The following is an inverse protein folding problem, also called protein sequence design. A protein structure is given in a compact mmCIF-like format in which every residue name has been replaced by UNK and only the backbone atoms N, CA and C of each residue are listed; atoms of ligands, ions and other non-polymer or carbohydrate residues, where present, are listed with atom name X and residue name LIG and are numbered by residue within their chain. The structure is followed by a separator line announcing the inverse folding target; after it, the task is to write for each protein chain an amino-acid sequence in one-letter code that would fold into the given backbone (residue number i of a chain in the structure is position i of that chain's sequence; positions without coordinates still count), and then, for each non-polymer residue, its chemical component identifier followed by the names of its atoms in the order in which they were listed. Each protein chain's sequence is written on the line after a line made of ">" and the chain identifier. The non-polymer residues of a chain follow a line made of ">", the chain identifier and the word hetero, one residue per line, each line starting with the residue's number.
data_IF_822050716668
#
_entry.id   IF_822050716668
#
_cell.length_a   1.000
_cell.length_b   1.000
_cell.length_c   1.000
_cell.angle_alpha   90.00
_cell.angle_beta   90.00
_cell.angle_gamma   90.00
#
_symmetry.space_group_name_H-M   'P 1'
#
loop_
_entity.id
_entity.type
_entity.pdbx_description
1 polymer ?
#
# COMPACT_ATOMS: atom_id res chain seq x y z
N UNK A 1 6.15 18.99 16.62
CA UNK A 1 6.18 18.76 15.47
C UNK A 1 5.39 17.50 14.96
N UNK A 2 4.54 16.97 14.34
CA UNK A 2 4.25 15.81 14.45
C UNK A 2 4.23 15.06 12.90
N UNK A 3 5.50 13.64 13.41
CA UNK A 3 5.58 12.91 12.16
C UNK A 3 4.95 11.94 11.36
N UNK A 4 5.09 12.60 10.19
CA UNK A 4 3.32 11.65 8.97
C UNK A 4 4.82 10.88 8.98
N UNK A 5 4.65 9.45 8.57
CA UNK A 5 4.45 8.57 7.46
C UNK A 5 4.53 8.59 6.19
N UNK A 6 5.64 8.66 5.06
CA UNK A 6 6.01 8.54 3.89
C UNK A 6 5.15 8.51 2.68
N UNK A 7 3.74 7.90 3.22
CA UNK A 7 3.28 7.13 2.23
C UNK A 7 1.64 7.33 3.50
N UNK A 8 0.73 6.84 2.76
CA UNK A 8 -0.74 6.14 3.31
C UNK A 8 -1.14 5.06 2.04
N UNK A 9 -2.50 4.79 2.68
CA UNK A 9 -3.33 3.71 1.98
C UNK A 9 -4.11 4.06 1.42
N UNK A 10 -4.68 3.66 0.11
CA UNK A 10 -5.98 3.62 -0.40
C UNK A 10 -7.04 2.63 0.22
N UNK A 11 -7.60 2.87 1.04
CA UNK A 11 -8.35 1.77 1.59
C UNK A 11 -9.00 0.71 0.18
N UNK A 12 -9.55 -0.85 0.95
CA UNK A 12 -10.57 -1.94 -0.30
C UNK A 12 -11.26 -1.69 -0.22
N UNK A 13 -11.98 -1.39 -1.18
CA UNK A 13 -14.05 -1.81 -0.78
C UNK A 13 -14.20 -2.38 -0.25
N UNK A 14 -15.29 -2.87 0.41
CA UNK A 14 -15.74 -4.14 1.30
C UNK A 14 -16.27 -4.97 -0.24
N UNK A 15 -16.48 -4.62 -1.40
CA UNK A 15 -16.97 -5.27 -2.87
C UNK A 15 -16.28 -6.16 -3.16
N UNK A 16 -15.59 -7.56 -3.81
CA UNK A 16 -14.82 -8.11 -4.21
C UNK A 16 -14.80 -7.36 -5.91
N UNK A 17 -13.27 -7.61 -6.34
CA UNK A 17 -12.97 -7.14 -7.62
C UNK A 17 -13.41 -8.02 -8.84
N UNK A 18 -14.32 -6.93 -9.57
CA UNK A 18 -15.08 -7.18 -10.74
C UNK A 18 -14.18 -8.28 -11.69
N UNK A 19 -15.16 -9.70 -11.75
CA UNK A 19 -13.86 -10.85 -12.43
C UNK A 19 -15.11 -11.00 -13.30
N UNK A 20 -15.90 -10.50 -13.91
CA UNK A 20 -17.42 -11.38 -14.51
C UNK A 20 -16.84 -11.21 -16.15
N UNK A 21 -16.07 -10.22 -16.74
CA UNK A 21 -15.40 -9.86 -17.73
C UNK A 21 -14.29 -11.10 -18.24
N UNK A 22 -14.58 -11.74 -19.31
CA UNK A 22 -13.18 -12.74 -19.63
C UNK A 22 -12.00 -11.48 -20.67
N UNK A 23 -11.03 -11.85 -20.98
CA UNK A 23 -10.14 -11.53 -21.48
C UNK A 23 -10.22 -11.78 -23.18
N UNK A 24 -10.72 -10.69 -23.90
CA UNK A 24 -10.63 -10.75 -25.30
C UNK A 24 -9.69 -11.01 -26.24
N UNK A 25 -8.44 -10.73 -25.57
CA UNK A 25 -6.83 -11.22 -26.32
C UNK A 25 -6.58 -10.02 -27.15
N UNK A 26 -5.61 -10.46 -28.02
CA UNK A 26 -4.99 -9.62 -28.87
C UNK A 26 -5.83 -10.57 -30.53
N UNK A 27 -5.93 -11.30 -30.71
CA UNK A 27 -6.37 -12.39 -31.84
C UNK A 27 -7.54 -11.80 -32.49
N UNK A 28 -8.58 -11.52 -32.13
CA UNK A 28 -10.06 -10.92 -32.54
C UNK A 28 -10.11 -9.62 -32.17
N UNK A 29 -10.17 -8.63 -32.99
CA UNK A 29 -10.30 -7.46 -33.13
C UNK A 29 -11.79 -7.26 -33.13
N UNK A 30 -12.62 -6.29 -31.67
CA UNK A 30 -14.15 -6.14 -31.62
C UNK A 30 -14.43 -4.77 -32.42
N UNK A 31 -15.00 -4.51 -33.08
CA UNK A 31 -15.66 -3.51 -34.06
C UNK A 31 -15.88 -2.41 -33.09
N UNK A 32 -16.61 -2.31 -31.93
CA UNK A 32 -16.38 -1.12 -30.79
C UNK A 32 -15.26 -0.73 -29.86
N UNK A 33 -14.03 -1.71 -29.80
CA UNK A 33 -13.14 -1.61 -29.14
C UNK A 33 -12.54 -0.53 -29.91
N UNK A 34 -10.89 -0.08 -28.89
CA UNK A 34 -10.07 1.37 -29.48
C UNK A 34 -8.79 0.23 -29.71
N UNK A 35 -8.04 1.03 -30.07
CA UNK A 35 -6.17 0.14 -30.64
C UNK A 35 -5.66 1.74 -31.32
N UNK A 36 -4.35 1.56 -30.98
CA UNK A 36 -3.49 2.29 -31.61
C UNK A 36 -2.31 2.86 -30.64
N UNK A 37 -1.85 3.94 -30.42
CA UNK A 37 -0.45 4.22 -29.78
C UNK A 37 -1.07 5.67 -28.98
N UNK A 38 -0.45 5.67 -27.89
CA UNK A 38 -0.68 6.95 -26.76
C UNK A 38 0.85 7.66 -26.74
N UNK A 39 1.28 8.78 -26.99
CA UNK A 39 2.49 9.51 -27.22
C UNK A 39 2.20 10.44 -25.62
N UNK A 40 3.40 10.07 -24.47
CA UNK A 40 3.41 10.74 -23.00
C UNK A 40 4.39 10.95 -23.36
N UNK A 41 4.42 12.24 -22.28
CA UNK A 41 5.35 12.92 -22.33
C UNK A 41 5.42 13.49 -20.22
N UNK A 42 6.64 12.78 -19.87
CA UNK A 42 6.73 12.85 -18.42
C UNK A 42 7.80 13.81 -17.97
N UNK A 43 7.25 14.70 -17.43
CA UNK A 43 8.12 15.63 -16.58
C UNK A 43 8.48 15.54 -15.37
N UNK A 44 9.22 15.78 -14.89
CA UNK A 44 10.27 15.57 -13.22
C UNK A 44 9.82 16.97 -12.59
N UNK A 45 9.11 16.19 -11.72
CA UNK A 45 8.65 17.39 -10.30
C UNK A 45 9.65 17.81 -9.05
N UNK A 46 10.19 16.28 -8.64
CA UNK A 46 11.24 15.93 -8.12
C UNK A 46 12.37 15.10 -8.46
N UNK A 47 13.59 15.02 -8.19
CA UNK A 47 14.41 14.85 -9.05
C UNK A 47 14.60 12.60 -8.84
N UNK A 48 14.67 12.09 -10.07
CA UNK A 48 14.24 10.90 -10.37
C UNK A 48 15.53 10.34 -11.10
N UNK A 49 15.40 9.25 -10.07
CA UNK A 49 16.63 8.09 -9.75
C UNK A 49 15.89 6.66 -10.13
N UNK A 50 16.60 6.02 -11.30
CA UNK A 50 16.75 4.74 -11.86
C UNK A 50 17.98 4.39 -12.31
N UNK A 51 18.31 2.59 -11.64
CA UNK A 51 19.75 2.43 -11.56
C UNK A 51 19.95 0.85 -12.72
N UNK A 52 20.92 1.18 -13.17
CA UNK A 52 21.37 -0.11 -13.34
C UNK A 52 21.84 -1.01 -12.49
N UNK A 53 20.92 -2.26 -12.27
CA UNK A 53 21.13 -3.66 -11.56
C UNK A 53 21.99 -4.13 -12.23
N UNK A 54 22.12 -4.22 -13.49
CA UNK A 54 23.10 -4.98 -13.97
C UNK A 54 24.60 -5.23 -13.66
N UNK A 55 24.87 -3.72 -13.26
CA UNK A 55 26.18 -3.80 -12.75
C UNK A 55 26.44 -4.12 -11.78
N UNK A 56 26.61 -5.00 -11.17
CA UNK A 56 26.46 -5.67 -9.30
C UNK A 56 27.68 -5.51 -8.57
N UNK A 57 29.14 -4.95 -9.40
CA UNK A 57 30.23 -4.57 -9.07
C UNK A 57 30.35 -3.13 -8.90
N UNK A 58 29.65 -2.22 -9.30
CA UNK A 58 30.37 -0.43 -9.20
C UNK A 58 29.45 -0.07 -7.78
N UNK A 59 30.54 -0.22 -7.00
CA UNK A 59 30.12 0.80 -5.93
C UNK A 59 29.12 1.72 -5.84
N UNK A 60 29.08 2.90 -6.76
CA UNK A 60 28.26 3.94 -7.18
C UNK A 60 27.43 3.78 -8.35
N UNK A 61 26.14 3.71 -7.87
CA UNK A 61 25.53 3.43 -9.47
C UNK A 61 25.06 4.52 -10.60
N UNK A 62 25.14 4.10 -11.79
CA UNK A 62 24.17 5.48 -12.23
C UNK A 62 22.99 5.47 -12.91
N UNK A 63 22.63 6.13 -13.68
CA UNK A 63 21.65 6.27 -14.25
C UNK A 63 21.11 5.29 -15.38
N UNK A 64 20.03 4.45 -15.33
CA UNK A 64 20.13 3.47 -16.67
C UNK A 64 19.59 4.21 -18.27
N UNK A 65 20.68 3.71 -18.68
CA UNK A 65 20.75 3.60 -20.20
C UNK A 65 20.23 2.30 -21.12
N UNK A 66 19.48 3.03 -22.19
CA UNK A 66 19.24 1.76 -23.60
C UNK A 66 21.05 1.67 -24.39
N UNK A 67 20.57 0.81 -25.06
CA UNK A 67 21.84 0.23 -25.98
C UNK A 67 22.40 1.44 -26.82
N UNK A 68 21.90 2.35 -26.76
CA UNK A 68 22.51 3.76 -27.44
C UNK A 68 22.93 4.71 -26.52
N UNK A 69 23.28 4.06 -25.42
CA UNK A 69 23.57 5.34 -23.93
C UNK A 69 22.98 5.86 -23.83
N UNK A 70 21.32 6.77 -24.37
CA UNK A 70 20.38 7.63 -24.06
C UNK A 70 20.44 7.14 -22.80
N UNK A 71 19.97 8.34 -21.77
CA UNK A 71 18.83 7.87 -20.34
C UNK A 71 17.68 7.44 -20.73
N UNK A 72 17.45 6.49 -19.91
CA UNK A 72 15.86 5.86 -20.35
C UNK A 72 15.35 5.93 -18.67
N UNK A 73 14.18 5.77 -18.38
CA UNK A 73 13.41 5.16 -17.44
C UNK A 73 12.49 3.81 -17.94
N UNK A 74 12.82 2.86 -17.30
CA UNK A 74 12.01 1.81 -17.82
C UNK A 74 10.41 1.20 -18.02
N UNK A 75 10.44 1.16 -19.57
CA UNK A 75 8.72 0.70 -19.59
C UNK A 75 8.30 -0.06 -18.31
N UNK A 76 8.60 -0.94 -17.62
CA UNK A 76 8.18 -2.17 -16.94
C UNK A 76 7.80 -1.13 -15.54
N UNK A 77 8.42 -0.16 -15.15
CA UNK A 77 8.31 0.82 -14.37
C UNK A 77 7.53 1.71 -14.27
N UNK A 78 7.13 2.12 -15.58
CA UNK A 78 6.35 2.97 -16.08
C UNK A 78 5.26 2.45 -15.91
N UNK A 79 4.80 1.04 -16.59
CA UNK A 79 3.60 0.41 -16.29
C UNK A 79 3.32 0.14 -15.34
N UNK A 80 4.16 -0.76 -14.31
CA UNK A 80 3.84 -0.65 -12.66
C UNK A 80 3.17 0.28 -12.05
N UNK A 81 3.73 1.81 -12.46
CA UNK A 81 3.33 3.02 -11.52
C UNK A 81 1.97 3.31 -11.64
N UNK A 82 1.22 3.25 -13.71
CA UNK A 82 0.30 3.74 -14.01
C UNK A 82 -0.74 2.46 -13.81
N UNK A 83 -0.04 1.08 -13.40
CA UNK A 83 -0.61 0.11 -13.42
C UNK A 83 -1.76 -0.21 -11.63
N UNK A 84 -0.41 0.64 -10.76
CA UNK A 84 -0.70 0.92 -9.02
C UNK A 84 -2.30 1.61 -8.96
N UNK A 85 -2.76 3.27 -9.76
CA UNK A 85 -3.22 3.64 -10.11
C UNK A 85 -4.83 3.48 -10.60
N UNK A 86 -4.40 2.62 -11.84
CA UNK A 86 -5.59 1.99 -12.59
C UNK A 86 -6.28 0.72 -11.32
N UNK A 87 -5.44 0.35 -10.49
CA UNK A 87 -5.80 -0.82 -9.62
C UNK A 87 -6.26 -0.21 -8.42
N UNK A 88 -6.34 0.73 -8.08
CA UNK A 88 -6.91 1.72 -7.35
C UNK A 88 -8.28 2.23 -7.78
N UNK A 89 -8.21 2.37 -9.07
CA UNK A 89 -9.52 3.28 -9.72
C UNK A 89 -10.62 2.01 -10.05
N UNK A 90 -10.04 0.52 -9.97
CA UNK A 90 -10.83 -0.11 -10.60
C UNK A 90 -11.20 -1.19 -9.63
N UNK A 91 -10.76 -1.25 -8.41
CA UNK A 91 -10.61 -1.99 -7.20
C UNK A 91 -10.23 -3.45 -7.56
N UNK A 92 -9.00 -3.22 -8.23
CA UNK A 92 -8.44 -4.53 -8.76
C UNK A 92 -7.57 -5.34 -7.74
N UNK A 93 -7.37 -6.34 -8.38
CA UNK A 93 -6.52 -7.75 -7.06
C UNK A 93 -5.64 -7.06 -6.47
N UNK A 94 -4.89 -7.22 -5.36
CA UNK A 94 -3.79 -7.06 -5.07
C UNK A 94 -2.68 -7.92 -4.77
N UNK A 95 -1.14 -7.91 -5.11
CA UNK A 95 -0.59 -8.93 -5.49
C UNK A 95 -0.14 -9.59 -4.42
N UNK A 96 -0.75 -9.99 -3.83
CA UNK A 96 -0.40 -10.79 -2.85
C UNK A 96 -1.08 -12.62 -3.05
N UNK A 97 -0.27 -13.62 -2.72
CA UNK A 97 -0.40 -14.98 -3.13
C UNK A 97 -1.20 -15.37 -1.87
N UNK A 98 -1.30 -14.75 -0.75
CA UNK A 98 -2.18 -15.66 -0.02
C UNK A 98 -2.80 -14.27 1.40
N UNK A 99 -3.69 -14.52 2.40
CA UNK A 99 -3.67 -13.67 3.47
C UNK A 99 -2.65 -14.05 4.26
N UNK A 100 -2.04 -15.13 4.25
CA UNK A 100 -1.27 -15.58 5.41
C UNK A 100 0.64 -15.76 4.39
N UNK A 101 1.08 -15.10 5.04
CA UNK A 101 3.01 -15.18 3.79
C UNK A 101 4.05 -15.07 4.93
N UNK A 102 4.95 -15.48 4.45
CA UNK A 102 6.21 -14.41 5.02
C UNK A 102 6.97 -13.63 4.36
N UNK A 103 7.48 -12.32 5.46
CA UNK A 103 8.29 -11.41 4.98
C UNK A 103 9.62 -11.58 5.79
N UNK A 104 10.84 -11.14 4.47
CA UNK A 104 11.81 -11.34 4.93
C UNK A 104 12.17 -10.39 5.70
N UNK A 105 12.86 -10.37 7.10
CA UNK A 105 14.21 -9.46 7.54
C UNK A 105 15.12 -10.00 8.17
N UNK A 106 16.49 -9.41 7.03
CA UNK A 106 17.40 -9.93 6.64
C UNK A 106 17.50 -11.57 6.53
N UNK A 107 17.68 -12.29 7.06
CA UNK A 107 17.80 -13.87 6.71
C UNK A 107 16.36 -14.55 7.65
N UNK A 108 16.03 -14.00 8.21
CA UNK A 108 14.91 -14.55 8.74
C UNK A 108 13.60 -14.33 8.21
N UNK A 109 12.09 -14.95 8.28
CA UNK A 109 11.28 -15.58 7.68
C UNK A 109 10.07 -14.92 8.85
N UNK A 110 9.44 -13.79 8.85
CA UNK A 110 8.56 -13.68 9.63
C UNK A 110 6.82 -13.79 8.93
N UNK A 111 6.33 -14.32 9.40
CA UNK A 111 4.63 -15.03 9.03
C UNK A 111 4.73 -13.54 9.18
N UNK A 112 3.37 -13.14 8.56
CA UNK A 112 2.37 -12.45 8.66
C UNK A 112 0.72 -13.17 8.04
N UNK A 113 -0.15 -12.02 8.88
CA UNK A 113 -2.01 -12.64 8.76
C UNK A 113 -2.60 -11.49 8.36
N UNK A 114 -3.44 -11.46 7.37
CA UNK A 114 -4.46 -10.17 7.30
C UNK A 114 -5.94 -10.93 6.72
N UNK A 115 -6.64 -9.73 7.78
CA UNK A 115 -8.50 -10.28 7.26
C UNK A 115 -8.48 -9.70 5.85
N UNK A 116 -10.10 -10.63 5.51
CA UNK A 116 -10.57 -9.73 4.43
C UNK A 116 -10.00 -9.60 2.58
N UNK A 117 -8.74 -9.85 3.05
CA UNK A 117 -7.42 -9.98 2.15
C UNK A 117 -8.01 -11.42 0.58
N UNK A 118 -8.72 -12.33 1.21
CA UNK A 118 -9.34 -13.59 0.48
C UNK A 118 -9.96 -12.61 -0.95
N UNK A 119 -10.68 -11.84 -0.85
CA UNK A 119 -11.15 -11.19 -2.23
C UNK A 119 -10.79 -10.41 -2.83
N UNK A 120 -9.73 -9.85 -2.65
CA UNK A 120 -8.23 -9.46 -2.72
C UNK A 120 -7.24 -9.76 -3.83
N UNK A 121 -7.19 -11.43 -3.47
CA UNK A 121 -6.02 -11.56 -3.81
C UNK A 121 -6.46 -12.28 -4.93
N UNK A 122 -4.34 -11.82 -5.79
CA UNK A 122 -4.31 -11.92 -7.02
C UNK A 122 -4.39 -13.46 -7.32
N UNK A 123 -4.06 -14.47 -6.37
CA UNK A 123 -4.30 -15.77 -6.69
C UNK A 123 -5.35 -15.86 -7.45
N UNK A 124 -6.87 -15.30 -7.30
CA UNK A 124 -8.25 -15.87 -7.28
C UNK A 124 -8.49 -15.37 -9.30
N UNK A 125 -7.58 -14.21 -9.68
CA UNK A 125 -7.20 -14.10 -11.23
C UNK A 125 -6.74 -15.37 -11.39
N UNK A 126 -7.19 -16.98 -12.01
CA UNK A 126 -6.17 -18.18 -12.15
C UNK A 126 -7.10 -18.42 -13.69
N UNK A 127 -7.89 -17.73 -14.30
CA UNK A 127 -8.06 -17.98 -15.57
C UNK A 127 -8.66 -16.77 -16.56
N UNK A 128 -8.69 -16.67 -18.14
CA UNK A 128 -8.29 -15.63 -18.86
C UNK A 128 -10.37 -14.97 -18.90
N UNK A 129 -10.92 -16.22 -18.21
CA UNK A 129 -12.57 -15.96 -18.28
C UNK A 129 -12.69 -14.94 -17.04
N UNK A 130 -11.80 -14.89 -16.06
CA UNK A 130 -12.17 -14.34 -14.88
C UNK A 130 -11.03 -13.43 -13.96
N UNK A 131 -10.93 -12.09 -14.83
CA UNK A 131 -9.43 -11.51 -14.62
C UNK A 131 -9.86 -10.38 -14.09
N UNK A 132 -9.74 -9.29 -12.58
CA UNK A 132 -9.59 -8.39 -12.68
C UNK A 132 -9.46 -7.34 -13.76
N UNK A 133 -10.04 -5.82 -13.79
CA UNK A 133 -9.65 -4.79 -14.87
C UNK A 133 -8.26 -4.86 -15.13
N UNK A 134 -7.62 -4.87 -14.07
CA UNK A 134 -5.84 -4.53 -13.76
C UNK A 134 -5.65 -5.61 -14.69
N UNK A 135 -5.43 -6.96 -14.75
CA UNK A 135 -4.72 -8.34 -14.36
C UNK A 135 -5.09 -8.40 -16.02
N UNK A 136 -6.38 -7.88 -16.71
CA UNK A 136 -6.47 -7.59 -17.92
C UNK A 136 -6.18 -6.84 -18.97
N UNK A 137 -6.09 -5.46 -18.57
CA UNK A 137 -5.34 -4.85 -19.22
C UNK A 137 -4.06 -4.89 -19.28
N UNK A 138 -3.62 -5.04 -18.03
CA UNK A 138 -1.54 -4.61 -17.85
C UNK A 138 -1.09 -6.42 -17.81
N UNK A 139 -2.15 -7.35 -17.38
CA UNK A 139 -1.32 -8.61 -17.73
C UNK A 139 -1.35 -9.21 -16.56
N UNK A 140 -1.10 -10.63 -16.84
CA UNK A 140 -0.73 -11.80 -15.31
C UNK A 140 -0.06 -12.72 -15.95
N UNK A 141 0.59 -13.02 -14.82
CA UNK A 141 1.45 -14.61 -15.07
C UNK A 141 1.28 -15.74 -13.80
N UNK A 142 0.95 -16.92 -13.98
CA UNK A 142 0.79 -17.04 -12.32
C UNK A 142 0.85 -18.78 -12.78
N UNK A 143 2.71 -19.27 -12.66
CA UNK A 143 2.82 -20.58 -12.42
C UNK A 143 2.50 -20.96 -13.71
N UNK A 144 2.08 -22.02 -14.47
CA UNK A 144 1.82 -22.35 -15.88
C UNK A 144 0.38 -22.16 -16.26
N UNK A 145 -0.27 -22.17 -15.45
CA UNK A 145 -1.76 -22.10 -15.61
C UNK A 145 -2.42 -20.85 -16.05
N UNK A 146 -1.57 -19.72 -15.53
CA UNK A 146 -2.22 -18.15 -16.23
C UNK A 146 -1.13 -17.56 -17.09
N UNK A 147 -1.19 -17.03 -17.97
CA UNK A 147 -0.36 -16.88 -18.96
C UNK A 147 -1.08 -15.49 -19.91
N UNK A 148 -1.16 -14.35 -19.50
CA UNK A 148 -2.14 -13.32 -19.68
C UNK A 148 -1.37 -11.86 -19.97
N UNK A 149 -0.99 -11.74 -21.14
CA UNK A 149 -0.11 -10.98 -22.18
C UNK A 149 -0.21 -9.30 -21.51
N UNK A 150 -2.01 -9.53 -21.50
CA UNK A 150 -2.18 -7.67 -21.46
C UNK A 150 -2.75 -7.51 -22.76
N UNK A 151 -3.47 -6.40 -22.72
CA UNK A 151 -3.51 -5.20 -23.72
C UNK A 151 -2.95 -3.66 -23.92
N UNK A 152 -1.81 -3.91 -23.18
CA UNK A 152 -1.19 -2.58 -22.87
C UNK A 152 0.48 -2.79 -23.03
N UNK A 153 1.05 -2.10 -23.99
CA UNK A 153 2.53 -2.57 -23.65
C UNK A 153 3.33 -0.82 -23.81
N UNK A 154 4.18 -1.12 -22.91
CA UNK A 154 4.94 0.36 -22.78
C UNK A 154 6.61 0.52 -23.40
N UNK A 155 6.57 1.42 -23.91
CA UNK A 155 7.92 1.82 -24.35
C UNK A 155 8.75 1.93 -23.16
N UNK A 156 10.39 1.98 -23.51
CA UNK A 156 10.93 2.82 -22.26
C UNK A 156 10.75 4.44 -22.20
N UNK A 157 11.06 5.53 -21.01
CA UNK A 157 11.01 6.87 -21.41
C UNK A 157 12.53 7.10 -21.72
N UNK A 158 12.82 7.60 -22.92
CA UNK A 158 13.82 8.43 -23.46
C UNK A 158 14.00 9.93 -22.63
N UNK A 159 15.03 10.01 -21.84
CA UNK A 159 15.20 11.61 -21.45
C UNK A 159 15.54 12.49 -23.31
N UNK A 160 14.48 13.52 -23.26
CA UNK A 160 14.36 14.61 -24.56
C UNK A 160 14.48 15.45 -24.41
N UNK A 161 14.34 16.25 -22.74
CA UNK A 161 14.87 17.74 -22.46
C UNK A 161 15.55 17.37 -20.96
N UNK A 162 16.57 18.63 -21.20
CA UNK A 162 17.32 18.34 -19.86
C UNK A 162 18.61 17.59 -19.55
N UNK A 163 19.14 17.53 -19.14
CA UNK A 163 20.42 17.04 -18.44
C UNK A 163 20.68 16.41 -17.39
N UNK A 164 21.31 14.83 -17.30
CA UNK A 164 21.67 14.46 -16.06
C UNK A 164 22.64 15.24 -15.05
N UNK A 165 22.46 15.74 -13.77
CA UNK A 165 22.80 16.44 -13.11
C UNK A 165 24.01 14.99 -12.72
N UNK A 166 25.57 15.30 -12.57
CA UNK A 166 26.86 14.43 -12.20
C UNK A 166 27.07 14.89 -10.64
N UNK A 167 26.40 13.66 -9.96
CA UNK A 167 26.52 14.22 -8.21
C UNK A 167 27.14 12.76 -7.93
N UNK A 168 28.32 12.65 -7.30
CA UNK A 168 28.12 11.74 -6.39
C UNK A 168 27.63 11.88 -5.18
N UNK A 169 26.38 11.38 -4.71
CA UNK A 169 25.80 10.99 -3.65
C UNK A 169 25.82 10.00 -2.68
N UNK A 170 25.15 9.86 -1.13
CA UNK A 170 24.62 8.91 -0.99
C UNK A 170 23.28 8.82 -0.65
N UNK A 171 22.26 8.06 -0.69
CA UNK A 171 20.95 8.38 -0.67
C UNK A 171 20.78 8.06 0.84
N UNK A 172 19.63 9.21 1.38
CA UNK A 172 18.95 9.03 3.07
C UNK A 172 18.48 7.49 2.67
N UNK A 173 18.59 6.32 4.13
CA UNK A 173 17.94 4.97 3.98
C UNK A 173 16.83 4.95 3.73
N UNK A 174 16.50 4.10 2.37
CA UNK A 174 15.10 4.11 2.15
C UNK A 174 14.40 2.52 2.85
N UNK A 175 14.28 2.75 4.09
CA UNK A 175 13.59 1.98 4.74
C UNK A 175 12.12 1.95 4.37
N UNK A 176 11.40 0.85 4.93
CA UNK A 176 9.84 0.32 4.75
C UNK A 176 9.53 -0.95 5.19
N UNK A 177 8.63 -0.11 6.31
CA UNK A 177 8.01 -1.48 7.21
C UNK A 177 7.72 -2.41 6.01
N UNK A 178 7.53 -3.78 6.67
CA UNK A 178 7.50 -5.05 5.45
C UNK A 178 5.70 -5.06 6.50
N UNK A 179 5.64 -6.40 5.62
CA UNK A 179 3.95 -7.04 6.17
C UNK A 179 3.53 -7.13 7.33
N UNK A 180 4.88 -8.02 7.89
CA UNK A 180 4.75 -7.74 9.13
C UNK A 180 4.63 -6.63 10.11
N UNK A 181 4.66 -5.72 9.86
CA UNK A 181 4.55 -4.70 10.49
C UNK A 181 2.95 -4.06 11.05
N UNK A 182 2.36 -4.84 11.59
CA UNK A 182 0.74 -4.52 11.48
C UNK A 182 0.66 -3.21 11.78
N UNK A 183 1.19 -2.85 12.91
CA UNK A 183 0.95 -1.29 13.19
C UNK A 183 0.68 -0.28 12.26
N UNK A 184 1.55 -0.32 11.08
CA UNK A 184 1.37 -0.18 9.87
C UNK A 184 0.49 -0.53 8.83
N UNK A 185 0.42 -1.75 8.19
CA UNK A 185 -0.39 -2.24 7.39
C UNK A 185 -1.53 -2.73 7.93
N UNK A 186 -1.85 -2.99 8.85
CA UNK A 186 -3.50 -3.17 9.64
C UNK A 186 -3.96 -2.34 10.22
N UNK A 187 -5.44 -2.38 9.59
CA UNK A 187 -6.42 -1.29 9.47
C UNK A 187 -6.42 -0.59 11.38
N UNK A 188 -6.50 -2.28 12.25
CA UNK A 188 -6.29 -1.94 13.49
C UNK A 188 -5.13 -2.40 13.99
N UNK A 189 -3.80 -2.16 13.34
CA UNK A 189 -2.91 -2.18 14.19
C UNK A 189 -2.24 -4.08 14.61
N UNK A 190 -2.94 -4.80 14.51
CA UNK A 190 -2.87 -5.96 15.48
C UNK A 190 -2.49 -7.35 14.10
N UNK A 191 -2.28 -8.51 14.41
CA UNK A 191 -2.44 -9.39 13.58
C UNK A 191 -3.72 -10.11 13.15
N UNK A 192 -3.73 -10.54 12.18
CA UNK A 192 -4.91 -10.95 11.57
C UNK A 192 -6.62 -9.40 11.61
N UNK A 193 -5.59 -8.66 11.72
CA UNK A 193 -6.72 -7.42 11.27
C UNK A 193 -6.14 -7.19 9.59
N UNK A 194 -7.66 -6.51 9.40
CA UNK A 194 -8.01 -5.99 7.80
C UNK A 194 -6.61 -4.95 7.18
N UNK A 195 -6.21 -5.41 6.24
CA UNK A 195 -5.29 -5.03 5.90
C UNK A 195 -5.57 -3.46 5.37
N UNK A 196 -4.68 -2.48 5.51
CA UNK A 196 -4.91 -1.16 5.54
C UNK A 196 -5.71 -0.35 3.84
N UNK A 197 -4.78 -0.65 2.66
CA UNK A 197 -5.23 -0.80 1.74
C UNK A 197 -3.68 -0.65 0.64
N UNK A 198 -3.87 -0.19 -0.24
CA UNK A 198 -2.80 0.02 -1.59
C UNK A 198 -1.70 1.11 -0.69
N UNK A 199 -0.86 0.63 -1.00
CA UNK A 199 0.53 1.77 -0.73
C UNK A 199 0.62 2.89 -1.25
N UNK A 200 0.79 4.08 -1.18
CA UNK A 200 1.09 5.43 -2.25
C UNK A 200 2.27 6.39 -1.29
N UNK A 201 3.01 6.65 -1.90
CA UNK A 201 4.06 7.47 -1.13
C UNK A 201 2.94 9.09 -1.48
N UNK A 202 3.38 9.64 -0.45
CA UNK A 202 3.18 11.03 -0.84
C UNK A 202 4.35 12.10 -1.53
N UNK A 203 4.18 13.02 -2.20
CA UNK A 203 4.94 13.98 -2.96
C UNK A 203 5.27 14.88 -1.34
N UNK A 204 6.88 15.39 -1.64
CA UNK A 204 7.80 15.95 -1.00
C UNK A 204 8.24 17.16 -1.49
N UNK A 205 7.36 18.02 -2.16
CA UNK A 205 7.75 19.11 -2.93
C UNK A 205 9.08 18.59 -4.13
N UNK A 206 9.51 19.84 -4.96
CA UNK A 206 10.45 20.29 -5.58
C UNK A 206 11.98 19.53 -5.34
N UNK A 207 12.82 19.96 -4.42
CA UNK A 207 14.07 19.54 -3.78
C UNK A 207 13.89 18.89 -1.87
N UNK A 208 13.49 17.62 -2.35
CA UNK A 208 13.63 17.19 -1.06
C UNK A 208 15.32 16.78 -0.62
N UNK A 209 15.58 17.22 0.56
CA UNK A 209 17.19 16.53 1.61
C UNK A 209 16.91 15.05 1.60
N UNK A 210 17.68 14.63 -0.08
CA UNK A 210 17.66 13.16 -0.21
C UNK A 210 19.01 12.92 -0.19
N UNK A 211 20.05 13.74 -0.08
CA UNK A 211 21.25 13.01 0.00
C UNK A 211 21.85 13.05 1.59
N UNK A 212 22.98 12.08 2.17
CA UNK A 212 23.69 12.29 3.51
C UNK A 212 25.26 12.40 2.84
N UNK A 213 25.87 12.57 3.90
CA UNK A 213 27.81 12.67 3.79
C UNK A 213 27.97 11.11 4.14
N UNK A 214 28.83 11.02 2.93
CA UNK A 214 29.69 9.49 3.37
C UNK A 214 29.83 8.90 4.59
N UNK A 215 30.88 9.47 5.20
CA UNK A 215 30.49 8.96 6.48
C UNK A 215 29.60 8.75 7.20
N UNK A 216 28.48 9.30 7.02
CA UNK A 216 27.12 8.87 7.50
C UNK A 216 26.33 7.45 6.98
N UNK A 217 27.27 7.01 6.29
CA UNK A 217 26.56 6.24 5.23
C UNK A 217 26.42 4.41 5.69
N UNK A 218 25.70 3.40 5.64
CA UNK A 218 25.88 2.41 6.24
C UNK A 218 25.33 1.58 4.97
N UNK A 219 25.30 0.24 5.35
CA UNK A 219 25.07 -1.05 4.61
C UNK A 219 23.64 -0.84 3.79
N UNK A 220 23.00 -0.02 3.63
CA UNK A 220 21.62 0.27 3.25
C UNK A 220 21.13 1.18 2.60
N UNK A 221 22.43 2.28 2.16
CA UNK A 221 22.73 3.36 1.86
C UNK A 221 23.00 2.80 -0.12
N UNK A 222 22.26 3.65 -0.59
CA UNK A 222 22.50 3.46 -2.37
C UNK A 222 23.28 4.69 -2.59
N UNK A 223 24.52 4.52 -2.90
CA UNK A 223 25.38 5.38 -3.71
C UNK A 223 24.55 5.49 -4.96
N UNK A 224 24.85 6.70 -5.52
CA UNK A 224 24.24 7.21 -6.42
C UNK A 224 25.62 8.19 -7.53
N UNK A 225 26.16 8.19 -8.89
CA UNK A 225 26.26 9.13 -9.50
C UNK A 225 25.54 10.34 -10.38
N UNK A 226 24.55 9.99 -10.70
CA UNK A 226 23.46 10.38 -11.55
C UNK A 226 22.21 10.48 -11.49
N UNK A 227 21.60 11.28 -11.10
CA UNK A 227 20.25 11.55 -11.36
C UNK A 227 19.77 12.70 -12.41
N UNK A 228 18.32 12.17 -12.96
CA UNK A 228 17.29 13.19 -13.45
C UNK A 228 17.29 14.63 -12.54
N UNK A 229 17.57 15.64 -12.73
CA UNK A 229 16.99 16.81 -11.92
C UNK A 229 15.53 17.38 -12.44
N UNK A 230 15.05 18.29 -11.54
CA UNK A 230 13.75 18.66 -11.33
C UNK A 230 13.50 19.14 -13.12
N UNK A 231 12.45 19.20 -13.65
CA UNK A 231 12.31 19.65 -14.98
C UNK A 231 12.66 18.66 -15.83
N UNK A 232 13.47 17.76 -15.92
CA UNK A 232 13.80 16.57 -16.66
C UNK A 232 12.61 16.30 -17.27
N UNK A 233 12.56 15.86 -19.06
CA UNK A 233 11.42 15.32 -19.59
C UNK A 233 11.75 14.59 -20.65
N UNK A 234 11.10 13.35 -20.15
CA UNK A 234 11.22 12.08 -20.95
C UNK A 234 10.17 11.53 -21.74
N UNK A 235 10.44 11.10 -23.15
CA UNK A 235 8.86 10.72 -23.96
C UNK A 235 9.19 9.36 -24.01
N UNK A 236 7.35 8.81 -24.04
CA UNK A 236 7.37 7.26 -24.37
C UNK A 236 6.03 7.02 -24.94
N UNK A 237 5.92 5.72 -25.24
CA UNK A 237 4.66 5.41 -25.86
C UNK A 237 4.25 4.14 -25.28
N UNK A 238 2.59 4.43 -25.38
CA UNK A 238 2.00 3.78 -24.82
C UNK A 238 1.36 2.83 -26.34
N UNK A 239 0.85 1.35 -26.40
CA UNK A 239 0.12 0.92 -27.71
C UNK A 239 -0.99 0.31 -26.86
N UNK A 240 -1.86 0.33 -27.23
CA UNK A 240 -3.30 -0.25 -26.42
C UNK A 240 -3.53 -1.10 -27.77
N UNK A 241 -4.50 -2.15 -27.39
CA UNK A 241 -4.92 -3.11 -28.46
C UNK A 241 -5.91 -3.82 -27.83
N UNK A 242 -7.33 -3.43 -28.71
CA UNK A 242 -8.07 -4.14 -28.09
C UNK A 242 -9.42 -3.81 -27.50
N UNK A 243 -9.18 -2.43 -26.61
CA UNK A 243 -9.33 -1.86 -25.46
C UNK A 243 -11.09 -1.63 -25.55
N UNK A 244 -11.59 -1.49 -24.38
CA UNK A 244 -13.43 -2.00 -23.85
C UNK A 244 -12.84 -0.07 -24.06
N UNK A 245 -14.44 1.01 -24.55
CA UNK A 245 -14.65 2.26 -23.71
C UNK A 245 -14.01 2.36 -22.27
N UNK A 246 -15.00 2.37 -21.65
CA UNK A 246 -14.58 1.78 -20.10
C UNK A 246 -12.77 1.62 -19.98
N UNK A 247 -12.43 0.79 -20.26
CA UNK A 247 -10.86 0.21 -20.15
C UNK A 247 -10.03 1.85 -20.97
N UNK A 248 -9.98 2.25 -22.30
CA UNK A 248 -9.38 3.52 -22.51
C UNK A 248 -9.57 4.43 -21.42
N UNK A 249 -11.34 4.61 -21.10
CA UNK A 249 -11.45 6.06 -20.07
C UNK A 249 -10.33 6.07 -18.78
N UNK A 250 -10.20 4.73 -18.30
CA UNK A 250 -9.87 4.87 -17.20
C UNK A 250 -8.12 4.81 -17.38
N UNK A 251 -7.61 4.17 -18.32
CA UNK A 251 -6.90 4.02 -18.57
C UNK A 251 -5.81 5.34 -18.79
N UNK A 252 -6.57 6.34 -19.52
CA UNK A 252 -6.74 7.58 -20.43
C UNK A 252 -6.51 8.30 -18.41
N UNK A 253 -7.21 8.44 -17.39
CA UNK A 253 -6.93 9.19 -16.22
C UNK A 253 -5.81 8.57 -15.65
N UNK A 254 -5.70 6.94 -15.47
CA UNK A 254 -4.25 6.65 -15.28
C UNK A 254 -3.07 6.90 -15.64
N UNK A 255 -3.14 7.10 -16.30
CA UNK A 255 -1.75 8.09 -17.66
C UNK A 255 -1.70 9.29 -17.46
N UNK A 256 -2.13 10.48 -17.35
CA UNK A 256 -2.27 11.50 -17.18
C UNK A 256 -3.64 12.17 -15.90
N UNK A 257 -3.18 12.65 -15.12
CA UNK A 257 -4.31 12.45 -13.53
C UNK A 257 -4.40 14.10 -13.83
N UNK A 258 -5.62 14.48 -13.35
CA UNK A 258 -6.32 15.35 -12.57
C UNK A 258 -5.36 16.58 -12.45
N UNK A 259 -5.44 18.14 -12.55
CA UNK A 259 -4.38 18.82 -11.74
C UNK A 259 -4.00 19.12 -10.57
N UNK A 260 -3.31 19.50 -9.85
CA UNK A 260 -2.46 19.10 -8.91
C UNK A 260 -2.54 17.71 -8.13
N UNK A 261 -2.59 16.97 -9.19
CA UNK A 261 -2.25 15.35 -8.66
C UNK A 261 -1.05 15.04 -9.34
N UNK A 262 -0.01 14.21 -9.04
CA UNK A 262 1.19 13.60 -10.03
C UNK A 262 1.61 11.69 -9.49
N UNK A 263 2.16 11.61 -10.06
CA UNK A 263 3.12 10.08 -10.15
C UNK A 263 4.49 9.93 -9.24
N UNK A 264 4.58 8.44 -9.10
CA UNK A 264 5.46 8.45 -7.90
C UNK A 264 6.67 7.18 -8.75
N UNK A 265 7.55 7.87 -9.34
CA UNK A 265 8.27 6.55 -10.15
C UNK A 265 9.86 6.20 -9.62
N UNK A 266 10.56 5.63 -9.52
CA UNK A 266 11.99 5.38 -9.22
C UNK A 266 12.26 4.54 -7.92
N UNK A 267 13.65 4.95 -7.53
CA UNK A 267 14.33 4.89 -6.07
C UNK A 267 13.89 6.14 -5.41
N UNK A 268 13.85 6.24 -4.12
CA UNK A 268 13.77 6.93 -2.98
C UNK A 268 12.31 7.85 -2.76
N UNK A 269 11.18 6.64 -2.84
CA UNK A 269 9.58 7.48 -2.71
C UNK A 269 9.42 8.12 -1.65
N UNK A 270 10.33 7.17 -0.65
CA UNK A 270 10.28 7.37 0.67
C UNK A 270 10.85 8.79 1.42
N UNK A 271 11.95 8.85 0.80
CA UNK A 271 12.51 9.82 1.08
C UNK A 271 12.57 11.37 0.04
N UNK A 272 11.07 11.64 -0.48
CA UNK A 272 10.20 12.23 -1.66
C UNK A 272 10.86 12.49 -2.92
N UNK A 273 11.66 11.78 -3.53
CA UNK A 273 12.15 11.81 -4.96
C UNK A 273 11.34 11.07 -6.03
N UNK A 274 11.08 10.99 -6.69
CA UNK A 274 10.34 10.47 -7.95
C UNK A 274 8.82 10.76 -8.43
N UNK A 275 8.65 12.14 -7.78
CA UNK A 275 7.93 13.14 -7.99
C UNK A 275 7.44 13.36 -9.74
N UNK A 276 6.72 13.11 -10.47
CA UNK A 276 6.36 13.28 -12.08
C UNK A 276 4.70 14.00 -12.16
N UNK A 277 4.94 14.57 -13.78
CA UNK A 277 3.19 14.66 -14.07
C UNK A 277 3.92 13.79 -15.86
N UNK A 278 2.46 13.33 -15.89
CA UNK A 278 2.77 13.33 -17.21
C UNK A 278 1.68 13.59 -18.26
N UNK A 279 1.90 14.36 -19.38
CA UNK A 279 0.47 14.76 -20.20
C UNK A 279 0.94 13.56 -21.43
N UNK A 280 -0.67 13.66 -22.62
CA UNK A 280 -0.24 13.24 -23.24
C UNK A 280 -0.50 13.91 -24.91
N UNK A 281 0.44 13.79 -25.67
CA UNK A 281 0.19 14.60 -26.89
C UNK A 281 -1.03 14.23 -27.96
N UNK A 282 -2.14 14.35 -27.86
CA UNK A 282 -3.16 14.35 -28.62
C UNK A 282 -2.95 14.36 -30.30
N UNK A 283 -2.31 15.07 -30.67
CA UNK A 283 -1.49 15.56 -31.97
C UNK A 283 -0.57 14.00 -32.61
N UNK A 284 0.52 13.97 -31.37
CA UNK A 284 1.25 12.69 -31.42
C UNK A 284 0.29 11.24 -31.51
N UNK A 285 -0.35 11.23 -30.98
CA UNK A 285 -0.70 10.12 -30.17
C UNK A 285 -2.17 9.29 -31.65
N UNK A 286 -2.73 8.12 -31.98
CA UNK A 286 -3.92 7.35 -33.10
C UNK A 286 -4.02 6.60 -32.22
N UNK A 287 -5.47 6.60 -31.65
CA UNK A 287 -6.15 5.61 -31.52
C UNK A 287 -7.41 5.50 -32.10
N UNK A 288 -8.27 4.53 -32.65
CA UNK A 288 -9.08 4.06 -33.49
C UNK A 288 -9.85 3.31 -33.35
N UNK A 289 -11.25 2.90 -33.21
CA UNK A 289 -12.11 1.74 -33.53
C UNK A 289 -11.86 1.05 -34.73
N UNK A 290 -11.54 -0.49 -33.97
CA UNK A 290 -11.78 -1.74 -34.84
C UNK A 290 -12.49 -1.16 -35.73
N UNK A 291 -13.63 -1.29 -35.89
CA UNK A 291 -14.58 -1.41 -37.26
C UNK A 291 -14.25 0.47 -38.27
N UNK A 292 -13.84 1.29 -37.47
CA UNK A 292 -13.59 2.51 -38.57
C UNK A 292 -11.99 1.94 -39.30
N UNK A 293 -11.76 1.61 -38.63
CA UNK A 293 -9.46 1.63 -39.09
C UNK A 293 -9.92 0.56 -40.54
N UNK A 294 -10.90 -0.47 -40.48
CA UNK A 294 -10.37 -1.47 -41.60
C UNK A 294 -11.63 -1.11 -42.66
N UNK A 295 -12.53 0.34 -42.42
CA UNK A 295 -13.90 0.65 -43.41
C UNK A 295 -12.99 1.75 -44.63
N UNK A 296 -12.10 2.21 -44.25
CA UNK A 296 -11.30 2.55 -46.07
C UNK A 296 -10.14 3.07 -45.42
N UNK A 297 -9.22 2.73 -46.43
CA UNK A 297 -7.69 3.32 -46.39
C UNK A 297 -7.13 4.72 -45.78
N UNK A 298 -8.53 5.84 -46.04
CA UNK A 298 -8.39 6.71 -45.70
C UNK A 298 -9.28 7.51 -44.84
N UNK A 299 -9.75 6.61 -43.81
CA UNK A 299 -11.06 6.73 -43.03
C UNK A 299 -10.20 7.26 -41.54
N UNK A 300 -9.15 7.76 -41.32
CA UNK A 300 -8.54 8.97 -40.58
C UNK A 300 -9.59 9.79 -40.07
N UNK A 301 -10.63 9.84 -40.07
CA UNK A 301 -11.69 11.09 -39.09
C UNK A 301 -11.23 10.81 -37.54
N UNK A 302 -10.61 11.77 -37.15
CA UNK A 302 -9.91 11.83 -35.71
C UNK A 302 -10.79 11.56 -35.06
N UNK A 303 -10.94 10.51 -34.40
CA UNK A 303 -11.92 10.11 -33.27
C UNK A 303 -11.74 11.13 -32.43
N UNK A 304 -12.22 11.72 -31.19
CA UNK A 304 -12.40 12.51 -30.44
C UNK A 304 -12.05 11.57 -29.27
N UNK A 305 -11.27 10.40 -29.42
CA UNK A 305 -10.66 9.17 -28.35
C UNK A 305 -10.70 10.18 -26.93
N UNK A 306 -9.94 10.79 -26.88
CA UNK A 306 -9.59 11.48 -25.57
C UNK A 306 -10.43 12.15 -24.96
N UNK A 307 -11.86 12.13 -25.33
CA UNK A 307 -13.49 12.54 -24.93
C UNK A 307 -13.56 11.48 -24.23
N UNK A 308 -13.31 10.44 -23.78
CA UNK A 308 -13.64 9.11 -23.79
C UNK A 308 -12.95 9.26 -21.97
N UNK A 309 -11.22 9.84 -21.92
CA UNK A 309 -11.25 10.09 -20.57
C UNK A 309 -11.64 10.03 -19.21
N UNK A 310 -11.81 9.40 -18.45
CA UNK A 310 -12.54 9.37 -17.28
C UNK A 310 -12.08 10.55 -16.32
N UNK A 311 -13.35 10.66 -15.33
CA UNK A 311 -13.36 11.97 -14.68
C UNK A 311 -12.66 11.99 -13.09
N UNK A 312 -13.32 13.03 -12.67
CA UNK A 312 -12.96 12.87 -11.15
C UNK A 312 -13.52 11.78 -10.17
N UNK A 313 -14.60 11.49 -11.04
CA UNK A 313 -15.40 10.15 -9.84
C UNK A 313 -15.52 9.18 -9.92
N UNK A 314 -13.98 8.84 -10.86
CA UNK A 314 -13.22 7.44 -10.76
C UNK A 314 -12.59 7.57 -9.71
N UNK A 315 -12.07 8.79 -9.06
CA UNK A 315 -10.93 8.96 -8.29
C UNK A 315 -11.43 9.25 -6.72
N UNK A 316 -11.22 8.23 -5.57
CA UNK A 316 -11.95 8.22 -3.94
C UNK A 316 -10.53 9.11 -3.99
N UNK A 317 -11.17 9.97 -2.59
CA UNK A 317 -10.42 10.91 -1.48
C UNK A 317 -9.39 10.43 -1.32
N UNK A 318 -9.09 9.42 -0.23
CA UNK A 318 -7.99 8.71 -0.18
C UNK A 318 -6.84 8.50 -1.37
N UNK A 319 -7.46 8.24 -2.35
CA UNK A 319 -6.55 8.29 -3.64
C UNK A 319 -6.17 10.07 -3.96
N UNK A 320 -6.92 10.34 -4.09
CA UNK A 320 -6.28 12.05 -4.65
C UNK A 320 -5.95 12.46 -3.34
N UNK A 321 -5.47 12.06 -2.25
CA UNK A 321 -4.71 12.30 -0.85
C UNK A 321 -3.35 12.28 -1.07
N UNK A 322 -3.08 11.33 -1.35
CA UNK A 322 -1.82 10.70 -1.79
C UNK A 322 -0.99 11.01 -2.70
N UNK A 323 -1.85 11.29 -3.86
CA UNK A 323 -1.42 11.68 -5.35
C UNK A 323 -0.93 13.28 -5.18
N UNK A 324 -1.78 14.04 -4.62
CA UNK A 324 -1.68 15.23 -4.34
C UNK A 324 -0.05 15.72 -4.41
N UNK A 325 -0.02 16.48 -5.43
CA UNK A 325 1.87 17.30 -5.17
C UNK A 325 2.05 17.90 -4.20
N UNK A 326 1.58 18.87 -3.07
CA UNK A 326 1.64 19.82 -2.71
C UNK A 326 1.41 19.31 -1.23
N UNK A 327 1.69 18.26 -0.64
CA UNK A 327 1.24 17.95 0.44
C UNK A 327 2.18 18.75 1.33
N UNK A 328 3.73 18.67 1.15
CA UNK A 328 4.70 19.04 1.62
C UNK A 328 4.52 20.70 2.01
N UNK A 329 3.70 21.21 1.52
CA UNK A 329 3.66 22.79 1.73
C UNK A 329 2.69 22.93 2.97
N UNK A 330 1.57 21.57 3.75
CA UNK A 330 0.59 22.01 4.70
C UNK A 330 1.25 22.22 6.24
N UNK A 331 0.77 22.92 7.26
CA UNK A 331 0.98 23.52 8.54
C UNK A 331 1.07 22.05 9.44
N UNK A 332 0.88 20.82 8.99
CA UNK A 332 0.70 19.54 9.45
C UNK A 332 1.36 18.96 10.12
N UNK A 333 3.20 18.88 9.53
CA UNK A 333 4.08 18.33 10.00
C UNK A 333 5.25 17.94 9.20
N UNK A 334 6.07 17.35 9.87
CA UNK A 334 7.19 16.68 8.75
C UNK A 334 7.24 15.34 8.39
N UNK A 335 6.89 15.14 6.79
CA UNK A 335 6.94 13.66 6.36
C UNK A 335 8.43 13.32 6.41
N UNK A 336 8.27 12.17 7.22
CA UNK A 336 9.49 11.45 6.73
C UNK A 336 9.14 10.01 8.04
N UNK A 337 10.27 8.86 8.28
CA UNK A 337 9.77 8.08 8.93
C UNK A 337 9.60 8.77 9.95
N UNK A 338 8.70 8.12 11.12
CA UNK A 338 8.66 8.06 12.28
C UNK A 338 10.45 7.06 12.95
N UNK A 339 11.13 7.34 13.85
CA UNK A 339 12.24 7.16 14.67
C UNK A 339 11.43 5.44 14.92
N UNK A 340 12.32 4.58 14.25
CA UNK A 340 11.88 3.06 14.66
C UNK A 340 12.09 2.98 16.63
N UNK A 341 12.57 4.10 17.05
CA UNK A 341 12.50 4.42 18.43
C UNK A 341 11.79 4.84 19.58
N UNK A 342 10.71 5.80 18.05
CA UNK A 342 9.84 6.59 18.49
C UNK A 342 8.54 5.41 18.74
N UNK A 343 8.47 4.19 17.93
CA UNK A 343 7.82 3.17 17.95
C UNK A 343 8.24 2.36 19.80
N UNK A 344 7.61 2.86 21.02
CA UNK A 344 8.20 2.56 22.43
C UNK A 344 8.09 0.89 21.91
N UNK A 345 9.46 0.01 22.41
CA UNK A 345 9.69 -0.68 22.27
C UNK A 345 8.64 -1.02 23.59
N UNK A 346 7.32 -1.18 23.38
CA UNK A 346 6.81 -2.25 23.98
C UNK A 346 6.77 -3.54 24.28
N UNK A 347 7.43 -3.93 25.42
CA UNK A 347 7.82 -5.72 24.86
C UNK A 347 6.40 -6.38 25.42
N UNK A 348 6.09 -6.41 24.35
CA UNK A 348 4.55 -7.70 24.64
C UNK A 348 5.49 -8.95 24.73
N UNK A 349 5.68 -9.23 25.41
CA UNK A 349 6.48 -10.40 25.67
C UNK A 349 4.96 -11.83 26.29
N UNK A 350 3.73 -11.44 25.67
CA UNK A 350 2.41 -12.12 26.07
C UNK A 350 2.45 -13.42 25.22
N UNK A 351 2.06 -14.38 25.49
CA UNK A 351 1.76 -15.47 24.76
C UNK A 351 1.01 -14.87 23.20
N UNK A 352 1.10 -15.61 22.10
CA UNK A 352 0.47 -15.30 21.22
C UNK A 352 -1.46 -14.94 21.03
N UNK A 353 -1.44 -14.12 21.12
CA UNK A 353 -2.98 -13.97 21.23
C UNK A 353 -3.86 -13.79 22.73
N UNK A 354 -3.02 -12.84 23.62
CA UNK A 354 -3.46 -12.04 24.60
C UNK A 354 -3.57 -10.57 23.94
N UNK A 355 -4.55 -9.83 24.68
CA UNK A 355 -4.87 -8.55 24.15
C UNK A 355 -4.27 -7.54 24.84
N UNK A 356 -3.71 -8.38 26.58
CA UNK A 356 -3.10 -7.64 27.57
C UNK A 356 -2.72 -8.36 29.29
N UNK A 357 -2.04 -8.38 30.17
CA UNK A 357 -1.60 -8.79 30.98
C UNK A 357 -1.64 -7.56 32.08
N UNK A 358 -2.21 -8.15 33.25
CA UNK A 358 -2.53 -7.39 34.28
C UNK A 358 -1.62 -8.17 35.65
N UNK A 359 -0.71 -7.01 36.28
CA UNK A 359 -0.19 -7.19 37.62
C UNK A 359 -0.17 -6.19 38.47
N UNK A 360 -1.27 -6.89 39.39
CA UNK A 360 -1.30 -6.01 40.81
C UNK A 360 -1.89 -6.74 41.74
N UNK A 361 -1.81 -6.05 43.22
CA UNK A 361 -2.60 -7.04 44.26
C UNK A 361 -4.41 -6.45 44.19
N UNK A 362 -4.61 -7.79 45.27
CA UNK A 362 -6.41 -7.97 45.38
C UNK A 362 -6.49 -6.77 46.38
N UNK A 363 -7.56 -6.02 46.23
CA UNK A 363 -7.88 -5.13 47.39
C UNK A 363 -9.17 -6.12 48.12
N UNK A 364 -8.65 -6.55 49.36
CA UNK A 364 -9.91 -6.94 50.05
C UNK A 364 -11.28 -6.14 50.33
N UNK A 365 -12.26 -6.43 50.50
CA UNK A 365 -13.52 -6.43 50.95
C UNK A 365 -14.23 -4.91 50.80
N UNK A 366 -15.37 -4.79 50.17
CA UNK A 366 -16.01 -3.35 50.46
C UNK A 366 -17.33 -4.28 49.89
N UNK A 367 -18.56 -4.68 49.75
CA UNK A 367 -19.86 -4.72 49.55
C UNK A 367 -20.31 -2.83 49.52
N UNK A 368 -21.49 -2.86 48.67
CA UNK A 368 -22.31 -2.27 48.69
C UNK A 368 -23.78 -2.95 47.48
N UNK A 369 -24.73 -3.48 48.58
CA UNK A 369 -25.64 -3.89 47.63
C UNK A 369 -26.25 -2.71 46.70
N UNK A 370 -26.74 -3.19 45.73
CA UNK A 370 -27.90 -2.53 44.53
C UNK A 370 -28.02 -2.94 43.28
N UNK A 371 -29.22 -3.89 43.60
CA UNK A 371 -30.21 -4.95 42.59
C UNK A 371 -29.82 -3.50 41.21
N UNK A 372 -30.30 -3.99 40.31
CA UNK A 372 -31.15 -3.97 39.01
C UNK A 372 -30.22 -4.77 37.46
N UNK A 373 -31.28 -5.57 37.34
CA UNK A 373 -31.06 -6.56 36.31
C UNK A 373 -30.58 -6.08 34.61
N UNK A 374 -29.14 -6.58 34.20
CA UNK A 374 -29.05 -6.92 32.78
C UNK A 374 -28.95 -8.28 32.54
N UNK A 375 -29.52 -9.21 32.21
CA UNK A 375 -28.99 -10.31 31.29
C UNK A 375 -28.05 -10.45 30.46
N UNK A 376 -27.13 -10.18 30.25
CA UNK A 376 -26.22 -10.71 29.15
C UNK A 376 -25.49 -12.07 28.94
N UNK A 377 -25.81 -12.64 28.42
CA UNK A 377 -25.33 -14.20 28.02
C UNK A 377 -23.92 -14.16 28.03
N UNK A 378 -23.54 -15.13 29.28
CA UNK A 378 -22.08 -15.13 29.86
C UNK A 378 -21.61 -16.21 28.56
N UNK A 379 -20.55 -15.94 28.06
CA UNK A 379 -19.88 -16.78 26.97
C UNK A 379 -19.27 -18.32 28.08
N UNK A 380 -19.95 -19.17 27.69
CA UNK A 380 -19.31 -20.42 28.78
C UNK A 380 -17.63 -21.15 28.99
N UNK A 381 -16.82 -20.23 27.78
CA UNK A 381 -15.14 -20.80 27.71
C UNK A 381 -15.26 -19.90 27.20
N UNK A 382 -13.80 -19.49 27.61
CA UNK A 382 -12.77 -18.24 27.05
C UNK A 382 -11.98 -18.40 25.59
N UNK A 383 -11.63 -17.94 24.71
CA UNK A 383 -11.15 -17.96 23.29
C UNK A 383 -9.83 -18.39 23.32
N UNK A 384 -9.00 -18.91 24.13
CA UNK A 384 -7.58 -18.93 24.58
C UNK A 384 -7.48 -19.72 25.90
N UNK A 385 -6.08 -20.33 25.66
CA UNK A 385 -5.93 -21.10 26.73
C UNK A 385 -4.76 -20.45 27.77
N UNK A 386 -4.95 -20.54 28.59
CA UNK A 386 -3.84 -19.86 29.90
C UNK A 386 -2.80 -20.45 30.49
N UNK A 387 -1.82 -20.10 30.84
CA UNK A 387 -0.54 -20.32 31.20
C UNK A 387 -0.77 -21.23 32.75
N UNK A 388 0.47 -21.46 33.12
CA UNK A 388 -0.11 -22.04 34.51
C UNK A 388 0.30 -20.71 35.82
N UNK A 389 -0.28 -20.70 36.40
CA UNK A 389 -0.91 -19.21 36.89
C UNK A 389 -1.34 -18.44 36.70
N UNK A 390 -2.02 -18.30 35.38
CA UNK A 390 -2.86 -17.65 35.02
C UNK A 390 -4.22 -17.80 34.91
N UNK A 391 -4.98 -16.78 35.00
CA UNK A 391 -6.72 -16.54 35.22
C UNK A 391 -7.46 -16.96 33.88
N UNK A 392 -8.37 -16.98 33.22
CA UNK A 392 -9.07 -16.24 32.36
C UNK A 392 -10.50 -15.83 33.03
N UNK A 393 -10.82 -14.01 32.75
CA UNK A 393 -11.44 -13.56 33.56
C UNK A 393 -12.49 -12.74 32.27
N UNK A 394 -13.71 -12.67 32.88
CA UNK A 394 -14.61 -11.51 31.92
C UNK A 394 -14.92 -10.81 32.49
N UNK A 395 -14.84 -9.71 31.61
CA UNK A 395 -15.03 -8.13 32.53
C UNK A 395 -16.18 -7.74 32.12
N UNK A 396 -16.96 -7.97 33.52
CA UNK A 396 -18.50 -8.02 33.66
C UNK A 396 -18.84 -6.47 33.63
N UNK A 397 -18.14 -5.81 34.84
CA UNK A 397 -18.11 -4.17 35.24
C UNK A 397 -16.92 -3.76 35.04
N UNK A 398 -17.29 -2.23 34.72
CA UNK A 398 -16.66 -1.05 35.35
C UNK A 398 -16.89 0.24 35.74
N UNK A 399 -15.74 0.43 36.98
CA UNK A 399 -16.04 1.80 37.50
C UNK A 399 -14.72 2.56 37.06
N UNK A 400 -14.97 3.98 37.48
CA UNK A 400 -13.67 4.76 37.92
C UNK A 400 -12.41 4.04 38.74
N UNK A 401 -12.40 3.73 39.34
CA UNK A 401 -11.39 3.20 40.46
C UNK A 401 -11.44 1.70 40.07
N UNK A 402 -12.33 1.06 40.29
CA UNK A 402 -12.23 -0.74 40.23
C UNK A 402 -12.89 -1.39 38.57
N UNK A 403 -12.89 -2.68 38.28
CA UNK A 403 -12.79 -3.20 37.76
C UNK A 403 -13.57 -4.51 37.78
N UNK A 404 -14.77 -5.15 37.87
CA UNK A 404 -15.24 -6.65 38.03
C UNK A 404 -14.88 -7.65 37.20
N UNK A 405 -14.70 -8.55 37.01
CA UNK A 405 -14.48 -9.78 36.42
C UNK A 405 -15.01 -10.76 36.74
N UNK A 406 -15.43 -11.82 36.08
CA UNK A 406 -16.10 -13.11 36.42
C UNK A 406 -15.06 -13.98 35.72
N UNK A 407 -14.25 -15.26 36.58
CA UNK A 407 -13.70 -16.21 36.29
C UNK A 407 -14.21 -17.14 35.53
N UNK A 408 -13.67 -18.18 34.71
CA UNK A 408 -14.24 -19.23 34.11
C UNK A 408 -14.88 -20.42 35.35
N UNK A 409 -14.29 -20.34 36.72
CA UNK A 409 -15.81 -21.13 37.69
C UNK A 409 -16.70 -19.70 38.36
N UNK A 410 -17.39 -18.63 37.40
CA UNK A 410 -18.35 -18.17 37.70
C UNK A 410 -18.26 -17.09 38.95
N UNK A 411 -17.32 -17.15 39.77
CA UNK A 411 -16.38 -16.14 40.72
C UNK A 411 -16.33 -15.06 40.40
N UNK A 412 -16.64 -13.48 41.08
CA UNK A 412 -16.46 -12.43 41.28
C UNK A 412 -15.18 -12.17 41.25
N UNK A 413 -14.55 -11.33 40.56
CA UNK A 413 -13.09 -11.18 40.94
C UNK A 413 -12.68 -9.35 40.69
N UNK A 414 -12.48 -8.85 41.77
CA UNK A 414 -12.05 -7.38 41.78
C UNK A 414 -10.66 -7.28 41.38
N UNK A 415 -10.34 -6.37 40.29
CA UNK A 415 -9.51 -5.75 40.21
C UNK A 415 -8.99 -3.88 40.30
N UNK A 416 -8.33 -3.42 40.72
CA UNK A 416 -7.77 -1.43 40.77
C UNK A 416 -7.42 -1.56 39.04
N UNK A 417 -8.24 -0.15 38.83
CA UNK A 417 -8.34 0.12 37.48
C UNK A 417 -6.67 0.46 37.26
N UNK A 418 -6.11 0.92 38.09
CA UNK A 418 -4.57 1.69 38.28
C UNK A 418 -3.68 0.28 37.66
N UNK A 419 -3.99 -1.05 38.14
CA UNK A 419 -3.28 -2.04 37.99
C UNK A 419 -3.63 -2.78 36.31
N UNK A 420 -4.20 -2.19 35.35
CA UNK A 420 -4.12 -2.29 34.11
C UNK A 420 -3.02 -1.85 33.02
N UNK A 421 -2.55 -3.09 32.65
CA UNK A 421 -1.33 -2.93 31.96
C UNK A 421 -1.36 -2.91 30.43
N UNK A 422 -2.21 -1.97 29.93
CA UNK A 422 -2.47 -2.22 28.27
C UNK A 422 -3.30 -0.78 28.19
N UNK A 423 -3.82 -0.58 26.57
CA UNK A 423 -4.27 0.77 26.33
C UNK A 423 -5.66 0.66 26.73
N UNK A 424 -6.07 2.31 27.43
CA UNK A 424 -7.28 1.97 28.16
C UNK A 424 -8.52 2.06 27.41
N UNK A 425 -8.46 2.05 25.86
CA UNK A 425 -9.23 1.85 24.69
C UNK A 425 -9.51 0.44 24.91
N UNK A 426 -8.88 -0.34 25.39
CA UNK A 426 -9.03 -1.86 24.67
C UNK A 426 -9.87 -2.56 26.45
N UNK A 427 -9.77 -1.92 27.16
CA UNK A 427 -10.84 -2.21 28.52
C UNK A 427 -12.37 -2.06 28.34
N UNK A 428 -12.79 -2.69 27.54
CA UNK A 428 -14.26 -3.36 27.64
C UNK A 428 -14.86 -4.11 28.23
N UNK A 429 -15.91 -3.49 28.83
CA UNK A 429 -17.07 -4.75 29.23
C UNK A 429 -17.73 -5.75 28.37
N UNK A 430 -17.75 -6.86 28.43
CA UNK A 430 -18.12 -7.70 27.80
C UNK A 430 -16.78 -8.62 26.91
N UNK A 431 -15.66 -8.60 27.38
CA UNK A 431 -14.40 -8.89 26.76
C UNK A 431 -13.70 -10.02 27.98
N UNK A 432 -12.90 -11.10 27.43
CA UNK A 432 -12.11 -12.02 27.70
C UNK A 432 -10.52 -11.27 28.26
N UNK A 433 -10.41 -11.52 29.38
CA UNK A 433 -9.02 -11.51 29.97
C UNK A 433 -8.05 -12.06 30.67
N UNK A 434 -7.07 -12.54 30.40
CA UNK A 434 -5.77 -12.92 31.90
C UNK A 434 -6.08 -11.92 32.33
N UNK A 435 -5.51 -12.77 33.70
CA UNK A 435 -5.07 -12.11 35.14
C UNK A 435 -4.11 -13.06 35.26
N UNK A 436 -3.16 -12.45 35.94
CA UNK A 436 -1.78 -12.94 36.62
C UNK A 436 -1.21 -12.32 37.65
N UNK A 437 -1.32 -13.15 38.95
CA UNK A 437 -0.85 -13.24 39.99
C UNK A 437 -1.46 -12.37 40.92
N UNK A 438 -1.76 -12.74 42.62
CA UNK A 438 -1.10 -13.52 42.85
C UNK A 438 -1.93 -14.34 43.82
N UNK A 439 -2.03 -15.49 44.66
CA UNK A 439 -3.01 -16.33 45.88
C UNK A 439 -2.87 -15.42 46.78
N UNK A 440 -3.71 -15.78 47.86
CA UNK A 440 -3.68 -15.10 49.46
C UNK A 440 -2.87 -15.16 49.53
N UNK A 441 -2.54 -13.86 50.79
CA UNK A 441 -1.80 -13.40 51.85
C UNK A 441 -2.60 -14.03 53.18
N UNK A 442 -2.13 -15.23 53.39
CA UNK A 442 -2.39 -15.33 55.34
C UNK A 442 -0.72 -14.86 55.64
N UNK A 443 -1.45 -13.91 56.63
CA UNK A 443 -1.02 -14.20 57.98
C UNK A 443 -1.68 -13.24 59.21
N UNK A 444 -2.11 -13.76 59.95
CA UNK A 444 -2.86 -13.60 60.97
C UNK A 444 -4.18 -14.48 60.70
#
# INVERSE_FOLDING_TARGET
>A
MITINPYNFVPLKDKKPNRTMGYTGKLRLKDDHYSGKIECILKALSPLITLDQSRKDVKNKKFLRNSRNTPILQGASIKGMIRSVYEAITDSCLIFAATDGFSSKGKEKIPYSYADLANYLSSKCNSLEALCPACRLFGAIKGDTLNCQGKVAFSDAVLVEGKLSQQKCCLKDLLSPKPHHYATYGKSGHQGSPIAGRKFYYHQGKNPSFSIEERLSNNHTIRIEEYAPVGSVFSFQIYGENLTKEELGKLLLAIELLDGLGHKIGLGKAIGLGSCCITISREKSSITKASKRYENWNSGAIENWYSLKAGREELSEALIEVLRLNKGKSEDGTIRYPDYREYKKEPFNGPINALGVFVGTTLKDGCPSGTDDVVESQPQEPPFKTKQGEDAAWLKERYEDKLVFVNTQGKEVVRSRKGYQGKPKLLEVGKWFILSGTNSSRRA
#
